data_IF_959646188735
#
_entry.id   IF_959646188735
#
_cell.length_a   1.000
_cell.length_b   1.000
_cell.length_c   1.000
_cell.angle_alpha   90.00
_cell.angle_beta   90.00
_cell.angle_gamma   90.00
#
_symmetry.space_group_name_H-M   'P 1'
#
loop_
_entity.id
_entity.type
_entity.pdbx_description
1 polymer ?
#
# COMPACT_ATOMS: atom_id res chain seq x y z
N UNK A 1 -0.31 -13.85 4.33
CA UNK A 1 -0.68 -13.68 3.06
C UNK A 1 -1.17 -12.56 2.12
N UNK A 2 -0.97 -12.61 0.85
CA UNK A 2 -0.69 -11.52 0.09
C UNK A 2 -2.09 -11.36 -0.75
N UNK A 3 -2.57 -10.43 -0.95
CA UNK A 3 -3.26 -10.26 -2.27
C UNK A 3 -2.83 -9.38 -3.34
N UNK A 4 -3.07 -9.40 -4.76
CA UNK A 4 -2.27 -8.67 -5.56
C UNK A 4 -3.81 -8.39 -6.69
N UNK A 5 -3.42 -6.93 -6.84
CA UNK A 5 -4.48 -6.98 -8.46
C UNK A 5 -4.04 -5.74 -9.17
N UNK A 6 -3.81 -6.76 -10.82
CA UNK A 6 -3.02 -5.76 -12.00
C UNK A 6 -1.81 -6.21 -11.49
N UNK A 7 -1.09 -6.94 -11.07
CA UNK A 7 0.15 -7.10 -10.41
C UNK A 7 0.58 -6.27 -9.52
N UNK A 8 -0.07 -5.37 -8.85
CA UNK A 8 0.47 -4.51 -7.76
C UNK A 8 0.05 -5.26 -6.38
N UNK A 9 0.66 -5.34 -5.39
CA UNK A 9 0.45 -5.48 -3.96
C UNK A 9 -0.78 -5.15 -3.77
N UNK A 10 -1.64 -5.67 -3.00
CA UNK A 10 -3.05 -4.38 -2.42
C UNK A 10 -3.16 -4.98 -0.96
N UNK A 11 -2.93 -5.79 -0.46
CA UNK A 11 -2.62 -6.39 0.64
C UNK A 11 -2.26 -7.39 1.04
N UNK A 12 -1.23 -7.30 2.46
CA UNK A 12 -0.55 -8.45 3.07
C UNK A 12 -0.88 -8.58 4.60
N UNK A 13 -0.44 -9.69 4.90
CA UNK A 13 -1.00 -9.84 6.58
C UNK A 13 0.93 -10.33 7.07
N UNK A 14 1.65 -9.87 7.44
CA UNK A 14 2.53 -9.95 7.91
C UNK A 14 2.73 -10.66 9.58
N UNK A 15 4.10 -11.18 9.62
CA UNK A 15 4.50 -12.65 10.46
C UNK A 15 3.78 -11.84 12.10
N UNK A 16 3.57 -10.27 12.22
CA UNK A 16 2.91 -10.24 13.61
C UNK A 16 1.27 -10.28 13.35
N UNK A 17 1.19 -10.42 12.02
CA UNK A 17 -0.77 -11.01 11.91
C UNK A 17 -0.84 -9.37 11.80
N UNK A 18 -0.40 -8.26 11.61
CA UNK A 18 -0.41 -6.72 11.01
C UNK A 18 -1.09 -6.83 10.06
N UNK A 19 -2.22 -6.39 9.21
CA UNK A 19 -2.62 -6.34 8.19
C UNK A 19 -2.08 -4.81 7.31
N UNK A 20 -1.63 -4.89 6.39
CA UNK A 20 -0.82 -3.62 5.76
C UNK A 20 -1.73 -3.77 4.20
N UNK A 21 -2.59 -2.64 3.66
CA UNK A 21 -3.06 -2.41 2.09
C UNK A 21 -2.37 -1.10 1.69
N UNK A 22 -2.09 -0.94 0.34
CA UNK A 22 -1.72 -0.31 -0.80
C UNK A 22 -2.41 -0.20 -1.75
N UNK A 23 -2.03 1.65 -2.04
CA UNK A 23 -3.05 1.91 -2.76
C UNK A 23 -1.83 2.71 -4.10
N UNK A 24 -2.65 2.43 -5.60
CA UNK A 24 -1.59 2.71 -6.35
C UNK A 24 -2.21 3.98 -7.60
N UNK A 25 -1.82 4.98 -8.14
CA UNK A 25 -2.24 5.69 -9.43
C UNK A 25 -2.61 4.59 -10.60
N UNK A 26 -3.29 5.63 -11.57
CA UNK A 26 -3.16 4.87 -12.93
C UNK A 26 -1.96 4.68 -13.53
N UNK A 27 -0.86 4.87 -13.23
CA UNK A 27 0.23 5.01 -13.34
C UNK A 27 1.29 4.23 -12.74
N UNK A 28 0.79 3.41 -12.07
CA UNK A 28 1.13 1.95 -11.00
C UNK A 28 2.48 2.96 -9.97
N UNK A 29 2.37 3.83 -9.62
CA UNK A 29 2.91 4.58 -8.51
C UNK A 29 1.67 4.20 -7.09
N UNK A 30 2.86 4.21 -6.06
CA UNK A 30 2.25 3.98 -4.92
C UNK A 30 2.02 5.27 -4.51
N UNK A 31 0.83 5.42 -3.44
CA UNK A 31 0.19 7.21 -3.93
C UNK A 31 -0.31 6.84 -2.03
N UNK A 32 -0.83 5.52 -1.33
CA UNK A 32 -0.89 5.29 0.27
C UNK A 32 -0.93 3.95 0.28
N UNK A 33 0.02 4.67 1.85
CA UNK A 33 -0.19 2.92 2.52
C UNK A 33 -1.30 3.20 3.97
N UNK A 34 -1.37 1.99 4.55
CA UNK A 34 -1.88 1.78 6.24
C UNK A 34 -1.23 0.77 6.04
N UNK A 35 -0.54 0.82 7.40
CA UNK A 35 0.04 0.11 8.50
C UNK A 35 -0.32 -0.19 9.89
N UNK A 36 0.26 -0.47 10.65
CA UNK A 36 0.06 -0.61 12.67
C UNK A 36 -0.49 0.56 12.85
N UNK A 37 -1.39 0.18 13.73
CA UNK A 37 -2.47 1.51 14.30
C UNK A 37 -3.29 2.26 12.88
N UNK A 38 -3.74 1.76 11.91
CA UNK A 38 -4.58 1.83 11.20
C UNK A 38 -3.51 3.36 10.50
N UNK A 39 -2.52 3.83 11.11
CA UNK A 39 -1.81 4.96 10.38
C UNK A 39 -1.33 5.26 8.64
N UNK A 40 -2.28 6.04 8.67
CA UNK A 40 -1.76 6.32 6.68
C UNK A 40 -0.97 7.25 6.03
N UNK A 41 -0.42 6.77 5.42
CA UNK A 41 1.11 7.67 5.01
C UNK A 41 0.77 7.92 3.47
N UNK A 42 0.59 9.02 3.33
CA UNK A 42 -0.06 9.20 1.66
C UNK A 42 1.41 9.96 0.51
N UNK A 43 1.37 9.38 -0.05
CA UNK A 43 3.12 10.14 -0.90
C UNK A 43 2.61 10.93 -1.86
N UNK A 44 3.45 11.90 -2.05
CA UNK A 44 2.68 13.05 -2.83
C UNK A 44 4.05 12.99 -4.03
N UNK A 45 3.29 13.27 -5.54
CA UNK A 45 4.13 12.92 -6.20
C UNK A 45 5.61 13.67 -6.19
N UNK A 46 6.36 13.57 -6.65
CA UNK A 46 8.03 14.01 -6.32
C UNK A 46 8.06 15.13 -7.96
N UNK A 47 7.25 16.43 -7.96
CA UNK A 47 7.38 17.28 -8.71
C UNK A 47 8.69 17.93 -9.04
N UNK A 48 9.77 17.74 -9.96
CA UNK A 48 10.96 18.26 -10.19
C UNK A 48 11.04 19.54 -10.70
#
# INVERSE_FOLDING_TARGET
MQTTLNNQLTSRIDNNTLTHTYQYDANGNQTQSTGNNARIIEYTPFNK
#
